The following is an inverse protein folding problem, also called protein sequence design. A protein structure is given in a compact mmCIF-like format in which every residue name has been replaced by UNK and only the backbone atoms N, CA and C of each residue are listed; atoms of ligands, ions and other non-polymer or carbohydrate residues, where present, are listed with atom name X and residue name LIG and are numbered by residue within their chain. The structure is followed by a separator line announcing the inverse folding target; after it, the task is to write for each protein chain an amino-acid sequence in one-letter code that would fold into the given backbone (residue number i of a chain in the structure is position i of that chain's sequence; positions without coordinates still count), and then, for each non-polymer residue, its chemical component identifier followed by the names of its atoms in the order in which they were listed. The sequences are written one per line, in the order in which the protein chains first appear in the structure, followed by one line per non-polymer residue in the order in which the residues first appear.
data_IF_588217970341
#
_entry.id   IF_588217970341
#
_cell.length_a   1.000
_cell.length_b   1.000
_cell.length_c   1.000
_cell.angle_alpha   90.00
_cell.angle_beta   90.00
_cell.angle_gamma   90.00
#
_symmetry.space_group_name_H-M   'P 1'
#
loop_
_entity.id
_entity.type
_entity.pdbx_description
1 polymer ?
#
# COMPACT_ATOMS: atom_id res chain seq x y z
N UNK A 1 -6.87 20.01 -4.22
CA UNK A 1 -6.06 19.71 -3.98
C UNK A 1 -5.79 18.83 -4.03
N UNK A 2 -5.73 18.59 -3.54
CA UNK A 2 -4.72 17.70 -3.21
C UNK A 2 -5.31 16.63 -3.68
N UNK A 3 -5.20 16.47 -3.92
CA UNK A 3 -5.42 15.18 -4.64
C UNK A 3 -5.14 14.45 -4.17
N UNK A 4 -4.84 13.98 -3.57
CA UNK A 4 -4.34 12.79 -3.10
C UNK A 4 -4.70 11.65 -3.19
N UNK A 5 -3.47 10.73 -3.45
CA UNK A 5 -3.75 9.46 -3.81
C UNK A 5 -4.82 8.47 -2.81
N UNK A 6 -5.21 7.68 -3.50
CA UNK A 6 -6.23 7.42 -2.72
C UNK A 6 -6.14 5.91 -2.41
N UNK A 7 -5.15 5.79 -0.99
CA UNK A 7 -4.58 4.78 -0.40
C UNK A 7 -5.08 3.67 -0.79
N UNK A 8 -6.42 3.95 0.52
CA UNK A 8 -7.26 2.77 0.50
C UNK A 8 -7.61 2.35 -0.50
N UNK A 9 -8.54 3.00 -1.47
CA UNK A 9 -9.08 2.16 -2.71
C UNK A 9 -7.89 1.81 -3.40
N UNK A 10 -7.09 2.33 -3.80
CA UNK A 10 -6.16 1.74 -4.51
C UNK A 10 -5.58 0.10 -4.37
N UNK A 11 -5.29 0.02 -2.69
CA UNK A 11 -5.02 -1.44 -2.11
C UNK A 11 -5.92 -2.14 -2.15
N UNK A 12 -7.33 -1.55 -2.28
CA UNK A 12 -8.63 -2.16 -2.04
C UNK A 12 -8.40 -3.35 -3.63
N UNK A 13 -8.41 -2.41 -4.83
CA UNK A 13 -8.58 -2.67 -5.78
C UNK A 13 -7.14 -3.73 -6.61
N UNK A 14 -6.43 -4.07 -5.83
CA UNK A 14 -5.13 -5.06 -5.85
C UNK A 14 -5.20 -6.57 -6.30
N UNK A 15 -5.36 -7.06 -6.92
CA UNK A 15 -5.53 -8.93 -7.02
C UNK A 15 -4.01 -8.85 -6.54
N UNK A 16 -4.64 -10.15 -6.09
CA UNK A 16 -3.08 -11.14 -5.78
C UNK A 16 -2.14 -11.08 -6.86
N UNK A 17 -1.00 -10.43 -6.54
CA UNK A 17 0.28 -10.66 -7.02
C UNK A 17 0.36 -8.95 -7.46
N UNK A 18 -0.36 -8.52 -7.46
CA UNK A 18 -0.82 -6.95 -7.74
C UNK A 18 0.39 -6.06 -7.00
N UNK A 19 1.06 -4.54 -7.51
CA UNK A 19 1.27 -4.38 -6.53
C UNK A 19 1.75 -2.52 -6.58
N UNK A 20 1.67 -1.62 -5.54
CA UNK A 20 2.05 -0.57 -5.95
C UNK A 20 2.73 0.22 -5.09
N UNK A 21 2.98 1.72 -5.52
CA UNK A 21 4.40 2.18 -5.26
C UNK A 21 3.94 3.61 -4.79
N UNK A 22 4.21 3.63 -3.58
CA UNK A 22 4.07 5.39 -3.10
C UNK A 22 5.39 6.07 -2.31
N UNK A 23 5.51 7.64 -2.95
CA UNK A 23 6.24 7.93 -2.26
C UNK A 23 6.89 7.66 -0.59
N UNK A 24 8.09 7.48 -0.21
CA UNK A 24 8.07 7.27 1.10
C UNK A 24 7.82 8.14 2.20
N UNK A 25 7.57 9.46 1.50
CA UNK A 25 6.94 10.30 2.98
C UNK A 25 5.50 9.77 3.74
N UNK A 26 5.04 8.70 2.70
CA UNK A 26 3.82 8.37 2.90
C UNK A 26 3.68 6.89 3.50
N UNK A 27 4.88 6.41 4.18
CA UNK A 27 5.37 4.97 4.31
C UNK A 27 3.84 5.02 5.75
N UNK A 28 3.93 5.64 6.67
CA UNK A 28 3.57 5.68 7.96
C UNK A 28 1.68 5.16 7.19
N UNK A 29 1.18 5.92 6.53
CA UNK A 29 0.11 6.25 6.21
C UNK A 29 -0.38 4.79 5.33
N UNK A 30 0.43 4.50 4.33
CA UNK A 30 0.61 3.27 3.49
C UNK A 30 0.54 1.93 4.33
N UNK A 31 1.33 1.96 5.44
CA UNK A 31 1.72 0.72 6.43
C UNK A 31 0.09 0.94 7.18
N UNK A 32 -0.39 2.08 7.51
CA UNK A 32 -1.71 1.45 8.76
C UNK A 32 -2.52 1.24 7.58
N UNK A 33 -3.21 1.78 6.08
CA UNK A 33 -4.20 1.33 5.19
C UNK A 33 -3.88 -0.18 4.99
N UNK A 34 -2.41 -0.52 5.07
CA UNK A 34 -2.27 -1.97 4.37
C UNK A 34 -2.61 -3.03 5.51
N UNK A 35 -2.66 -2.61 6.61
CA UNK A 35 -2.69 -3.52 7.79
C UNK A 35 -4.29 -3.32 8.31
N UNK A 36 -4.23 -2.28 8.10
CA UNK A 36 -6.25 -2.40 8.50
C UNK A 36 -7.07 -2.91 6.96
N UNK A 37 -7.21 -2.56 5.74
CA UNK A 37 -7.10 -3.34 5.00
C UNK A 37 -7.06 -5.37 4.86
N UNK A 38 -6.25 -5.15 5.61
CA UNK A 38 -5.88 -6.80 5.63
C UNK A 38 -6.77 -7.20 6.40
N UNK A 39 -6.75 -6.74 7.22
CA UNK A 39 -7.82 -7.33 8.32
C UNK A 39 -9.59 -7.37 8.35
N UNK A 40 -9.52 -6.05 7.21
CA UNK A 40 -11.20 -5.99 7.03
C UNK A 40 -11.55 -6.75 6.14
N UNK A 41 -10.29 -7.25 4.87
CA UNK A 41 -11.04 -7.68 3.48
C UNK A 41 -10.35 -9.05 3.92
N UNK A 42 -9.98 -9.52 4.73
CA UNK A 42 -9.04 -10.61 4.79
C UNK A 42 -8.35 -11.12 3.82
N UNK A 43 -7.42 -10.57 4.14
CA UNK A 43 -6.11 -10.44 2.87
C UNK A 43 -4.45 -10.13 3.50
N UNK A 44 -3.98 -10.46 2.87
CA UNK A 44 -2.44 -10.42 3.47
C UNK A 44 -1.36 -9.07 2.20
N UNK A 45 -1.52 -8.20 2.71
CA UNK A 45 -0.49 -7.49 2.08
C UNK A 45 1.03 -6.93 2.68
N UNK A 46 2.03 -6.97 1.77
CA UNK A 46 3.76 -7.10 2.31
C UNK A 46 3.79 -5.64 2.31
N UNK A 47 4.83 -4.81 2.65
CA UNK A 47 5.52 -3.92 2.62
C UNK A 47 6.80 -3.50 2.20
N UNK A 48 7.06 -3.16 1.71
CA UNK A 48 8.87 -3.03 1.01
C UNK A 48 8.92 -1.43 0.76
N UNK A 49 10.03 -0.90 1.78
CA UNK A 49 10.73 0.79 1.65
C UNK A 49 12.05 0.36 0.54
N UNK A 50 12.39 1.03 0.08
CA UNK A 50 13.47 1.54 -1.12
C UNK A 50 14.02 2.73 -0.77
N UNK A 51 14.96 2.81 0.13
CA UNK A 51 15.68 3.91 0.37
C UNK A 51 16.62 4.40 -0.65
N UNK A 52 16.99 3.78 -1.49
CA UNK A 52 17.62 3.85 -2.59
C UNK A 52 16.43 4.73 -3.71
N UNK A 53 15.02 4.35 -4.31
CA UNK A 53 13.71 4.84 -4.80
C UNK A 53 13.06 5.84 -4.23
N UNK A 54 13.03 6.08 -2.70
CA UNK A 54 12.71 6.70 -1.83
C UNK A 54 11.11 6.35 -1.86
N UNK A 55 10.67 5.43 -1.99
CA UNK A 55 9.09 4.64 -2.45
C UNK A 55 8.98 3.26 -0.95
N UNK A 56 7.87 3.47 -1.22
CA UNK A 56 7.47 2.09 -0.44
C UNK A 56 6.15 1.27 -1.48
N UNK A 57 6.20 0.08 -1.29
CA UNK A 57 5.62 -0.66 -2.34
C UNK A 57 4.66 -1.69 -1.57
N UNK A 58 3.82 -1.75 -1.59
CA UNK A 58 2.54 -2.75 -1.53
C UNK A 58 2.50 -3.85 -1.96
N UNK A 59 2.54 -4.98 -1.53
CA UNK A 59 2.41 -6.35 -2.56
C UNK A 59 1.57 -6.87 -2.13
N UNK A 60 -0.32 -7.57 -2.67
CA UNK A 60 -0.83 -8.05 -2.05
C UNK A 60 -0.49 -9.12 -2.34
N UNK A 61 -0.54 -10.48 -1.46
CA UNK A 61 0.28 -11.76 -1.80
C UNK A 61 -1.33 -13.08 -1.29
N UNK A 62 -2.02 -12.84 -0.63
CA UNK A 62 -3.32 -13.17 -0.50
C UNK A 62 -4.76 -12.46 -0.31
#
# INVERSE_FOLDING_TARGET
MEEKANVRKELTDLNVGDRVSYSISKTKSVRAQASDLGLILDRVYKTYTSRENRTITVTRVQ
#
